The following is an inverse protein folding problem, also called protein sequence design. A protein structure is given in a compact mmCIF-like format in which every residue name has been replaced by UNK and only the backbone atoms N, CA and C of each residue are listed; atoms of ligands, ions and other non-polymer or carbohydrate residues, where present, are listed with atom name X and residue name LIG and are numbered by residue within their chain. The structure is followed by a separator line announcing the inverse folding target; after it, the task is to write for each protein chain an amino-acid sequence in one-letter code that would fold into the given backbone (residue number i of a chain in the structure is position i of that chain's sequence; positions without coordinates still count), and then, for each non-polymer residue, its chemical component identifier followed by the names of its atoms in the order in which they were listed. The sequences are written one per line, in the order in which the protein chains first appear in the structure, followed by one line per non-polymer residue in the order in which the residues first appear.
data_IF_482526768453
#
_entry.id   IF_482526768453
#
_cell.length_a   1.000
_cell.length_b   1.000
_cell.length_c   1.000
_cell.angle_alpha   90.00
_cell.angle_beta   90.00
_cell.angle_gamma   90.00
#
_symmetry.space_group_name_H-M   'P 1'
#
loop_
_entity.id
_entity.type
_entity.pdbx_description
1 polymer ?
#
# COMPACT_ATOMS: atom_id res chain seq x y z
N UNK A 1 -74.35 -19.96 -34.19
CA UNK A 1 -75.47 -19.65 -33.63
C UNK A 1 -75.11 -18.05 -32.71
N UNK A 2 -75.28 -17.69 -33.38
CA UNK A 2 -77.00 -16.29 -33.69
C UNK A 2 -76.68 -15.68 -32.55
N UNK A 3 -76.23 -14.17 -32.45
CA UNK A 3 -77.14 -13.25 -32.88
C UNK A 3 -77.03 -12.43 -31.52
N UNK A 4 -77.22 -10.82 -31.25
CA UNK A 4 -77.29 -9.88 -31.59
C UNK A 4 -77.09 -8.74 -31.22
N UNK A 5 -76.42 -7.85 -32.00
CA UNK A 5 -76.71 -5.90 -32.05
C UNK A 5 -77.74 -5.69 -31.19
N UNK A 6 -77.46 -4.38 -30.16
CA UNK A 6 -78.43 -3.23 -30.51
C UNK A 6 -77.58 -2.14 -30.30
N UNK A 7 -77.82 -0.90 -31.05
CA UNK A 7 -77.05 0.01 -31.52
C UNK A 7 -77.87 1.48 -30.90
N UNK A 8 -77.42 2.62 -30.11
CA UNK A 8 -77.32 4.20 -30.60
C UNK A 8 -78.87 4.32 -28.85
N UNK A 9 -78.98 5.43 -29.19
CA UNK A 9 -78.10 7.08 -29.47
C UNK A 9 -78.15 7.98 -28.87
N UNK A 10 -76.86 9.09 -29.55
CA UNK A 10 -76.32 9.69 -29.28
C UNK A 10 -77.00 11.21 -28.48
N UNK A 11 -76.54 11.68 -27.79
CA UNK A 11 -76.76 13.33 -27.64
C UNK A 11 -75.59 14.30 -27.37
N UNK A 12 -75.85 15.09 -28.33
CA UNK A 12 -74.95 16.55 -28.24
C UNK A 12 -75.18 17.11 -27.12
N UNK A 13 -73.88 17.92 -26.35
CA UNK A 13 -73.31 18.71 -25.28
C UNK A 13 -72.61 19.39 -25.27
N UNK A 14 -72.59 21.04 -25.46
CA UNK A 14 -71.58 21.62 -25.82
C UNK A 14 -70.01 21.37 -24.57
N UNK A 15 -69.18 22.44 -25.04
CA UNK A 15 -68.02 22.45 -24.56
C UNK A 15 -67.79 23.26 -23.01
N UNK A 16 -67.13 22.54 -22.01
CA UNK A 16 -66.95 23.63 -20.80
C UNK A 16 -65.56 23.85 -21.09
N UNK A 17 -64.77 24.54 -20.97
CA UNK A 17 -62.91 25.17 -20.71
C UNK A 17 -63.11 25.58 -19.89
N UNK A 18 -62.62 24.21 -19.00
CA UNK A 18 -62.15 24.32 -17.54
C UNK A 18 -60.14 24.53 -17.67
N UNK A 19 -59.64 25.68 -17.54
CA UNK A 19 -58.45 25.79 -17.76
C UNK A 19 -57.52 24.99 -16.60
N UNK A 20 -56.82 23.85 -16.84
CA UNK A 20 -55.94 23.65 -15.73
C UNK A 20 -54.43 24.36 -15.98
N UNK A 21 -54.64 25.15 -15.00
CA UNK A 21 -52.75 25.71 -14.42
C UNK A 21 -52.22 23.99 -13.78
N UNK A 22 -51.35 23.45 -14.79
CA UNK A 22 -50.13 23.15 -14.35
C UNK A 22 -49.26 23.77 -13.54
N UNK A 23 -48.91 24.19 -12.13
CA UNK A 23 -47.93 24.40 -11.93
C UNK A 23 -47.11 23.35 -11.71
N UNK A 24 -46.00 23.92 -12.81
CA UNK A 24 -44.78 23.20 -12.47
C UNK A 24 -44.40 23.33 -11.55
N UNK A 25 -43.75 22.44 -10.36
CA UNK A 25 -43.39 22.45 -9.29
C UNK A 25 -41.79 22.29 -9.75
N UNK A 26 -40.64 22.67 -9.67
CA UNK A 26 -39.67 22.29 -9.54
C UNK A 26 -38.83 21.33 -9.06
N UNK A 27 -38.91 19.91 -9.07
CA UNK A 27 -38.10 19.22 -8.62
C UNK A 27 -36.70 18.98 -8.60
N UNK A 28 -36.21 19.97 -7.71
CA UNK A 28 -35.31 19.98 -7.20
C UNK A 28 -34.81 18.48 -6.43
N UNK A 29 -33.98 17.77 -7.75
CA UNK A 29 -33.12 16.49 -6.98
C UNK A 29 -32.11 16.88 -6.53
N UNK A 30 -32.38 17.01 -5.12
CA UNK A 30 -31.28 16.87 -4.07
C UNK A 30 -30.63 15.93 -4.35
N UNK A 31 -29.13 16.14 -4.63
CA UNK A 31 -28.65 14.98 -5.37
C UNK A 31 -27.96 14.70 -4.06
N UNK A 32 -28.16 14.09 -3.25
CA UNK A 32 -27.48 13.75 -1.91
C UNK A 32 -25.85 13.40 -2.03
N UNK A 33 -25.10 13.91 -1.24
CA UNK A 33 -24.06 14.13 -1.04
C UNK A 33 -23.93 12.27 -0.84
N UNK A 34 -22.91 11.75 -1.33
CA UNK A 34 -22.05 10.51 -0.58
C UNK A 34 -22.35 10.62 0.85
N UNK A 35 -22.87 9.85 1.76
CA UNK A 35 -22.76 9.76 2.88
C UNK A 35 -20.78 9.21 3.25
N UNK A 36 -20.46 10.15 3.36
CA UNK A 36 -19.00 10.11 4.21
C UNK A 36 -18.32 8.88 4.82
N UNK A 37 -17.49 8.01 4.14
CA UNK A 37 -17.55 6.66 4.90
C UNK A 37 -16.87 7.02 6.64
N UNK A 38 -17.52 6.04 7.05
CA UNK A 38 -17.29 6.28 8.36
C UNK A 38 -15.62 6.17 8.45
N UNK A 39 -14.74 7.03 9.56
CA UNK A 39 -13.31 7.21 9.77
C UNK A 39 -13.24 6.84 11.37
N UNK A 40 -12.45 6.08 11.73
CA UNK A 40 -12.07 6.21 13.16
C UNK A 40 -11.31 7.43 13.71
N UNK A 41 -11.90 7.83 14.94
CA UNK A 41 -11.07 9.08 15.46
C UNK A 41 -10.15 8.47 16.06
N UNK A 42 -8.57 9.25 15.05
CA UNK A 42 -7.63 8.98 15.72
C UNK A 42 -6.68 10.49 16.03
N UNK A 43 -6.08 10.80 16.41
CA UNK A 43 -5.60 11.77 17.35
C UNK A 43 -4.77 12.20 16.39
N UNK A 44 -4.57 12.97 16.06
CA UNK A 44 -3.34 14.09 15.16
C UNK A 44 -3.12 13.07 13.74
N UNK A 45 -4.18 12.35 12.96
CA UNK A 45 -4.18 11.56 11.95
C UNK A 45 -5.08 12.58 11.19
N UNK A 46 -5.60 13.85 11.19
CA UNK A 46 -6.56 14.34 10.10
C UNK A 46 -5.81 15.36 9.89
N UNK A 47 -5.42 16.08 8.29
CA UNK A 47 -4.81 17.37 8.73
C UNK A 47 -4.87 17.58 7.02
N UNK A 48 -5.45 18.69 6.72
CA UNK A 48 -5.78 19.23 5.23
C UNK A 48 -4.34 19.82 4.97
N UNK A 49 -3.56 20.23 5.36
CA UNK A 49 -2.11 20.96 4.28
C UNK A 49 -1.28 19.78 4.84
N UNK A 50 0.03 20.26 4.58
CA UNK A 50 1.50 19.27 4.90
C UNK A 50 1.79 19.93 6.54
N UNK A 51 1.01 21.17 6.53
CA UNK A 51 1.85 22.11 7.62
C UNK A 51 1.02 21.04 9.01
N UNK A 52 0.18 20.78 8.97
CA UNK A 52 -0.88 20.60 9.73
C UNK A 52 -0.20 18.77 9.87
N UNK A 53 0.22 18.11 9.29
CA UNK A 53 0.78 16.61 9.16
C UNK A 53 1.16 16.73 10.58
N UNK A 54 1.26 15.56 11.47
CA UNK A 54 1.49 15.66 12.68
C UNK A 54 2.17 13.84 12.47
N UNK A 55 3.11 13.64 13.13
CA UNK A 55 2.61 12.02 13.44
C UNK A 55 1.75 11.55 14.70
N UNK A 56 1.14 10.22 14.01
CA UNK A 56 0.11 9.65 14.84
C UNK A 56 0.25 7.97 15.00
N UNK A 57 -0.58 7.72 15.70
CA UNK A 57 -0.26 6.29 16.08
C UNK A 57 -1.71 5.58 15.95
N UNK A 58 -1.94 4.73 14.62
CA UNK A 58 -3.38 3.82 14.23
C UNK A 58 -3.21 3.10 15.32
N UNK A 59 -4.52 2.40 15.52
CA UNK A 59 -5.13 1.37 16.24
C UNK A 59 -5.61 0.12 15.42
N UNK A 60 -5.65 -1.24 15.08
CA UNK A 60 -6.00 -1.88 14.31
C UNK A 60 -7.83 -2.14 15.46
N UNK A 61 -8.44 -1.45 14.84
CA UNK A 61 -9.66 -2.12 15.71
C UNK A 61 -10.29 -3.18 15.97
N UNK A 62 -10.93 -3.17 17.26
CA UNK A 62 -10.87 -4.86 17.75
C UNK A 62 -9.96 -5.77 18.16
N UNK A 63 -8.16 -5.06 18.46
CA UNK A 63 -7.44 -5.29 18.31
C UNK A 63 -6.54 -4.57 19.79
N UNK A 64 -5.36 -4.80 20.31
CA UNK A 64 -4.43 -4.35 20.79
C UNK A 64 -3.27 -3.61 20.40
N UNK A 65 -3.27 -4.31 18.97
CA UNK A 65 -2.13 -3.91 17.97
C UNK A 65 -2.48 -2.47 17.42
N UNK A 66 -1.02 -1.61 17.48
CA UNK A 66 -1.04 0.07 16.84
C UNK A 66 0.12 -0.22 16.29
N UNK A 67 0.51 0.85 15.15
CA UNK A 67 1.47 1.23 14.49
C UNK A 67 1.81 2.58 14.00
N UNK A 68 2.77 3.07 14.18
CA UNK A 68 3.42 4.38 14.21
C UNK A 68 3.33 4.85 12.92
N UNK A 69 2.80 6.43 12.36
CA UNK A 69 2.83 7.02 11.71
C UNK A 69 3.71 8.60 11.55
N UNK A 70 4.56 8.54 10.45
CA UNK A 70 5.56 10.22 10.36
C UNK A 70 5.08 10.76 9.11
N UNK A 71 4.96 12.25 9.03
CA UNK A 71 4.33 12.60 8.32
C UNK A 71 5.66 12.80 7.42
N UNK A 72 5.75 12.62 6.30
CA UNK A 72 6.99 13.09 4.82
C UNK A 72 6.41 14.42 4.27
N UNK A 73 6.75 15.52 4.56
CA UNK A 73 6.66 16.73 3.75
C UNK A 73 6.97 16.40 2.16
N UNK A 74 6.20 16.87 1.21
CA UNK A 74 6.49 16.89 0.07
C UNK A 74 7.49 17.51 -0.43
N UNK A 75 8.06 17.21 -1.18
CA UNK A 75 9.43 18.24 -2.07
C UNK A 75 9.88 17.45 -3.32
N UNK A 76 10.88 17.82 -3.79
CA UNK A 76 11.82 17.37 -4.55
C UNK A 76 13.48 17.12 -4.24
N UNK A 77 13.64 16.15 -4.90
CA UNK A 77 14.71 15.16 -4.87
C UNK A 77 15.43 15.41 -6.04
N UNK A 78 16.64 14.30 -6.23
CA UNK A 78 17.30 13.76 -6.87
C UNK A 78 17.67 12.40 -7.12
N UNK A 79 16.45 11.25 -7.86
CA UNK A 79 16.46 10.25 -7.55
C UNK A 79 17.39 9.20 -8.51
N UNK A 80 17.65 7.73 -8.09
CA UNK A 80 19.26 7.38 -8.32
C UNK A 80 20.56 7.67 -7.37
N UNK A 81 21.52 7.09 -8.19
CA UNK A 81 22.68 7.31 -7.61
C UNK A 81 23.62 7.66 -8.86
N UNK A 82 24.66 9.07 -8.56
CA UNK A 82 25.42 9.37 -8.96
C UNK A 82 26.81 8.20 -9.97
N UNK A 83 27.01 8.16 -11.34
CA UNK A 83 27.85 7.69 -11.69
C UNK A 83 29.47 6.75 -11.08
N UNK A 84 29.48 7.87 -9.66
CA UNK A 84 30.88 7.92 -9.05
C UNK A 84 30.64 7.29 -7.85
N UNK A 85 29.08 6.83 -7.68
CA UNK A 85 28.80 6.61 -6.33
C UNK A 85 29.78 4.99 -6.32
N UNK A 86 30.04 4.39 -4.88
CA UNK A 86 30.56 2.73 -4.52
C UNK A 86 29.14 2.14 -4.43
N UNK A 87 29.64 0.81 -5.58
CA UNK A 87 28.91 -0.21 -5.13
C UNK A 87 27.16 -0.20 -5.87
N UNK A 88 27.15 0.85 -7.26
CA UNK A 88 26.52 1.20 -7.76
C UNK A 88 25.76 0.54 -8.96
N UNK A 89 24.42 0.18 -9.22
CA UNK A 89 24.14 -0.49 -10.37
C UNK A 89 23.66 0.22 -11.62
N UNK A 90 23.71 -0.28 -13.00
CA UNK A 90 23.40 0.71 -14.01
C UNK A 90 21.90 1.00 -14.27
N UNK A 91 21.05 0.05 -13.45
CA UNK A 91 19.39 0.21 -13.40
C UNK A 91 19.13 1.52 -12.37
N UNK A 92 20.33 1.93 -11.36
CA UNK A 92 20.22 3.09 -10.86
C UNK A 92 20.36 4.63 -11.12
N UNK A 93 20.66 4.80 -12.94
CA UNK A 93 20.70 5.89 -13.11
C UNK A 93 20.12 5.88 -14.27
N UNK A 94 20.01 7.13 -15.70
CA UNK A 94 20.73 8.58 -15.12
C UNK A 94 19.54 9.11 -13.86
N UNK A 95 20.31 9.41 -13.04
CA UNK A 95 19.74 10.66 -11.86
C UNK A 95 18.68 11.48 -12.54
N UNK A 96 17.33 11.84 -12.18
CA UNK A 96 16.37 12.43 -12.70
C UNK A 96 16.21 13.53 -11.23
N UNK A 97 15.60 14.84 -11.82
CA UNK A 97 14.89 15.20 -10.84
C UNK A 97 13.36 14.71 -10.63
N UNK A 98 12.74 14.66 -9.05
CA UNK A 98 11.23 13.98 -8.62
C UNK A 98 10.67 14.87 -8.04
N UNK A 99 9.42 15.21 -8.06
CA UNK A 99 8.36 15.92 -6.72
C UNK A 99 7.54 14.94 -6.40
N UNK A 100 7.07 14.98 -5.10
CA UNK A 100 6.59 13.61 -3.87
C UNK A 100 5.65 14.76 -3.39
N UNK A 101 4.31 14.30 -3.31
CA UNK A 101 3.18 14.90 -2.93
C UNK A 101 3.65 14.46 -1.02
N UNK A 102 3.21 14.98 -0.82
CA UNK A 102 3.04 15.04 1.27
C UNK A 102 2.16 13.36 1.41
N UNK A 103 2.65 12.69 2.42
CA UNK A 103 1.81 11.58 2.90
C UNK A 103 2.69 11.22 4.49
N UNK A 104 2.46 10.28 5.18
CA UNK A 104 2.42 9.61 5.80
C UNK A 104 3.48 8.34 5.77
N UNK A 105 4.20 7.60 6.03
CA UNK A 105 4.92 6.61 6.43
C UNK A 105 4.92 5.98 7.65
N UNK A 106 4.85 4.56 7.31
CA UNK A 106 5.41 3.74 8.42
C UNK A 106 6.17 3.78 9.14
N UNK A 107 6.34 3.87 10.06
CA UNK A 107 7.97 3.54 11.09
C UNK A 107 8.71 3.00 11.07
N UNK A 108 8.17 1.80 10.48
CA UNK A 108 9.06 0.59 10.66
C UNK A 108 8.19 -0.43 9.45
N UNK A 109 8.70 -1.38 8.99
CA UNK A 109 8.24 -2.67 8.38
C UNK A 109 6.81 -3.08 8.81
N UNK A 110 5.62 -3.48 8.29
CA UNK A 110 4.28 -4.26 8.71
C UNK A 110 5.17 -5.30 9.49
N UNK A 111 4.40 -5.22 11.30
CA UNK A 111 4.82 -6.46 11.65
C UNK A 111 3.91 -7.83 11.93
N UNK A 112 4.46 -8.91 11.96
CA UNK A 112 3.61 -10.26 11.96
C UNK A 112 2.73 -9.80 13.18
N UNK A 113 2.44 -9.09 14.13
CA UNK A 113 1.75 -8.74 14.75
C UNK A 113 -0.03 -8.22 14.39
N UNK A 114 0.72 -7.19 13.02
CA UNK A 114 -0.24 -6.45 11.99
C UNK A 114 -0.85 -7.22 10.67
N UNK A 115 0.07 -7.96 10.53
CA UNK A 115 -0.68 -8.96 9.32
C UNK A 115 -0.75 -10.25 9.71
N UNK A 116 -1.12 -10.69 10.40
CA UNK A 116 -1.77 -11.84 11.14
C UNK A 116 -3.10 -11.93 11.42
N UNK A 117 -3.43 -10.33 11.84
CA UNK A 117 -4.86 -9.78 12.33
C UNK A 117 -5.74 -10.22 10.99
N UNK A 118 -5.81 -9.93 9.80
CA UNK A 118 -5.75 -10.08 8.35
C UNK A 118 -6.16 -11.71 7.78
N UNK A 119 -4.33 -11.96 7.30
CA UNK A 119 -4.07 -12.85 7.24
C UNK A 119 -4.71 -14.43 8.09
N UNK A 120 -5.09 -14.44 8.86
CA UNK A 120 -5.25 -15.48 10.11
C UNK A 120 -6.81 -15.06 10.24
N UNK A 121 -7.65 -14.15 9.55
CA UNK A 121 -8.87 -13.37 10.35
C UNK A 121 -9.30 -13.25 11.59
N UNK A 122 -7.76 -12.99 12.34
CA UNK A 122 -8.55 -12.81 13.80
C UNK A 122 -9.12 -12.15 14.43
N UNK A 123 -9.28 -11.06 13.75
CA UNK A 123 -10.36 -10.05 13.98
C UNK A 123 -11.64 -10.18 14.16
N UNK A 124 -12.03 -10.92 12.63
CA UNK A 124 -13.41 -12.01 12.75
C UNK A 124 -13.56 -12.90 14.12
N UNK A 125 -12.25 -13.56 14.18
CA UNK A 125 -12.56 -14.62 15.62
C UNK A 125 -12.10 -13.79 16.60
N UNK A 126 -11.87 -13.10 16.81
CA UNK A 126 -11.88 -12.06 18.31
C UNK A 126 -13.79 -11.72 18.25
N UNK A 127 -14.06 -11.20 17.74
CA UNK A 127 -15.70 -10.57 17.73
C UNK A 127 -16.54 -11.98 17.74
N UNK A 128 -16.06 -12.80 17.36
CA UNK A 128 -17.32 -14.16 17.39
C UNK A 128 -16.54 -14.44 18.40
N UNK A 129 -15.80 -14.11 19.52
CA UNK A 129 -15.67 -14.69 20.59
C UNK A 129 -16.23 -14.11 21.78
N UNK A 130 -15.83 -12.74 21.62
CA UNK A 130 -16.76 -11.68 22.95
C UNK A 130 -18.20 -11.74 22.22
N UNK A 131 -19.02 -11.96 21.16
CA UNK A 131 -19.95 -11.68 20.56
C UNK A 131 -20.52 -10.71 20.66
N UNK A 132 -19.66 -9.74 19.72
CA UNK A 132 -20.05 -8.22 19.75
C UNK A 132 -20.34 -8.37 17.77
N UNK A 133 -20.95 -7.61 17.19
CA UNK A 133 -21.59 -7.35 16.24
C UNK A 133 -20.59 -6.14 14.93
N UNK A 134 -20.79 -6.92 13.89
CA UNK A 134 -19.52 -6.14 12.98
C UNK A 134 -19.72 -4.68 13.13
N UNK A 135 -19.11 -3.63 12.96
CA UNK A 135 -19.12 -2.29 12.44
C UNK A 135 -19.75 -2.16 10.91
N UNK A 136 -19.83 -1.53 10.52
CA UNK A 136 -19.93 -0.83 9.34
C UNK A 136 -18.44 -1.37 8.52
N UNK A 137 -17.30 -0.71 9.35
CA UNK A 137 -16.08 -0.77 9.25
C UNK A 137 -15.56 -2.16 8.83
N UNK A 138 -15.89 -3.25 9.71
CA UNK A 138 -15.85 -4.36 9.97
C UNK A 138 -16.15 -5.40 8.67
N UNK A 139 -17.46 -4.90 8.67
CA UNK A 139 -18.19 -5.35 7.35
C UNK A 139 -17.36 -5.31 6.16
N UNK A 140 -16.88 -3.95 5.70
CA UNK A 140 -16.27 -3.64 4.50
C UNK A 140 -14.79 -4.35 4.37
N UNK A 141 -13.82 -4.32 5.42
CA UNK A 141 -12.52 -4.89 6.17
C UNK A 141 -12.77 -6.52 5.29
N UNK A 142 -14.12 -7.24 6.02
CA UNK A 142 -14.65 -8.72 5.95
C UNK A 142 -14.53 -9.20 4.60
N UNK A 143 -14.83 -8.58 3.85
CA UNK A 143 -15.39 -8.88 2.71
C UNK A 143 -13.97 -8.60 1.62
N UNK A 144 -12.58 -7.88 2.69
CA UNK A 144 -11.36 -8.36 1.72
C UNK A 144 -11.07 -9.59 1.45
N UNK A 145 -10.08 -9.86 0.66
CA UNK A 145 -10.09 -11.10 0.09
C UNK A 145 -9.20 -11.13 1.06
N UNK A 146 -8.94 -12.58 1.40
CA UNK A 146 -7.64 -12.66 2.41
C UNK A 146 -6.82 -14.30 1.92
N UNK A 147 -5.51 -14.51 2.56
CA UNK A 147 -4.94 -15.31 2.32
C UNK A 147 -5.65 -16.96 2.60
N UNK A 148 -5.39 -17.94 1.86
CA UNK A 148 -5.18 -19.20 2.60
C UNK A 148 -4.53 -19.37 3.37
N UNK A 149 -4.69 -19.85 4.80
CA UNK A 149 -3.43 -20.20 5.37
C UNK A 149 -1.91 -21.10 5.07
N UNK A 150 -1.22 -20.54 5.47
CA UNK A 150 -0.11 -21.47 4.69
C UNK A 150 -0.06 -22.40 5.48
N UNK A 151 1.10 -23.84 4.83
CA UNK A 151 0.96 -24.85 5.24
C UNK A 151 2.22 -24.88 6.42
N UNK A 152 3.14 -24.06 6.30
CA UNK A 152 4.35 -24.19 6.89
C UNK A 152 4.51 -22.79 7.79
N UNK A 153 5.52 -23.26 8.55
CA UNK A 153 5.54 -21.92 9.26
C UNK A 153 6.39 -20.88 8.55
N UNK A 154 6.10 -19.60 8.14
CA UNK A 154 6.25 -18.54 7.73
C UNK A 154 7.41 -17.36 7.83
N UNK A 155 7.21 -17.81 9.08
CA UNK A 155 8.49 -16.97 10.13
C UNK A 155 9.57 -18.58 9.60
N UNK A 156 9.86 -18.99 9.54
CA UNK A 156 10.82 -20.38 9.44
C UNK A 156 11.41 -20.23 10.58
N UNK A 157 10.68 -19.93 11.82
CA UNK A 157 11.65 -19.89 13.25
C UNK A 157 12.46 -18.79 13.39
N UNK A 158 12.87 -18.00 12.82
CA UNK A 158 13.42 -16.67 13.16
C UNK A 158 12.55 -15.84 13.84
N UNK A 159 11.85 -15.87 14.21
CA UNK A 159 11.12 -14.63 15.39
C UNK A 159 9.84 -14.59 14.71
N UNK A 160 8.96 -13.97 15.53
CA UNK A 160 7.77 -13.24 15.64
C UNK A 160 7.07 -12.16 15.95
N UNK A 161 6.99 -12.04 17.09
CA UNK A 161 6.49 -10.67 18.06
C UNK A 161 7.42 -9.30 17.55
N UNK A 162 7.06 -8.25 17.27
CA UNK A 162 7.76 -7.44 17.38
C UNK A 162 8.59 -7.63 15.75
N UNK A 163 8.73 -8.87 14.77
CA UNK A 163 9.19 -9.07 13.88
C UNK A 163 8.68 -8.81 12.67
N UNK A 164 9.42 -8.24 11.09
CA UNK A 164 8.74 -8.07 10.33
C UNK A 164 7.75 -9.15 9.70
N UNK A 165 6.73 -8.71 8.76
CA UNK A 165 6.16 -10.13 7.96
C UNK A 165 6.90 -10.21 7.00
N UNK A 166 7.15 -11.47 6.57
CA UNK A 166 8.08 -11.65 5.29
C UNK A 166 7.61 -12.43 4.46
N UNK A 167 7.95 -12.98 3.48
CA UNK A 167 7.45 -14.12 2.27
C UNK A 167 6.07 -13.64 1.37
N UNK A 168 5.62 -12.52 1.58
CA UNK A 168 4.48 -12.37 0.99
C UNK A 168 4.98 -11.79 -0.25
N UNK A 169 3.71 -11.98 -1.39
CA UNK A 169 3.31 -11.47 -2.54
C UNK A 169 3.25 -9.84 -2.21
N UNK A 170 3.52 -9.46 -3.67
CA UNK A 170 3.15 -7.95 -3.64
C UNK A 170 1.41 -7.85 -3.42
N UNK A 171 1.05 -8.62 -4.46
CA UNK A 171 -0.59 -8.78 -4.65
C UNK A 171 -1.22 -8.93 -2.73
N UNK A 172 -0.51 -9.89 -2.38
CA UNK A 172 -0.65 -9.60 -0.66
C UNK A 172 -0.72 -8.65 0.09
N UNK A 173 0.57 -7.67 0.06
CA UNK A 173 0.93 -6.75 0.72
C UNK A 173 -0.06 -5.63 0.09
N UNK A 174 -0.56 -5.44 -1.06
CA UNK A 174 -1.10 -4.85 -1.62
C UNK A 174 -3.24 -4.97 -1.14
N UNK A 175 -3.53 -6.56 -0.62
CA UNK A 175 -4.59 -6.79 -0.10
C UNK A 175 -4.94 -6.62 1.42
N UNK A 176 -3.29 -6.31 1.84
CA UNK A 176 -3.42 -6.04 3.57
C UNK A 176 -3.70 -4.62 3.83
N UNK A 177 -2.76 -3.64 2.37
CA UNK A 177 -3.47 -2.10 2.92
C UNK A 177 -4.97 -2.13 2.33
N UNK A 178 -5.66 -2.88 1.62
CA UNK A 178 -6.66 -2.30 1.03
C UNK A 178 -7.96 -3.00 2.47
N UNK A 179 -7.26 -4.49 3.20
CA UNK A 179 -7.65 -4.49 4.19
C UNK A 179 -7.67 -3.00 5.24
N UNK A 180 -6.92 -2.81 5.98
CA UNK A 180 -6.51 -1.52 6.36
C UNK A 180 -7.27 -0.66 6.23
N UNK A 181 -7.58 0.05 4.67
CA UNK A 181 -8.21 0.52 4.66
C UNK A 181 -9.47 0.70 4.85
N UNK A 182 -10.24 -0.44 4.55
CA UNK A 182 -11.49 -0.67 5.03
C UNK A 182 -11.64 -0.75 6.87
N UNK A 183 -11.05 -0.98 7.31
CA UNK A 183 -11.04 -1.69 8.73
C UNK A 183 -10.52 -0.41 9.83
N UNK A 184 -10.19 0.65 8.64
CA UNK A 184 -9.43 2.04 9.54
C UNK A 184 -10.67 2.87 9.07
N UNK A 185 -10.88 3.03 7.71
CA UNK A 185 -11.78 4.28 6.92
C UNK A 185 -10.48 5.34 6.21
N UNK A 186 -9.12 4.92 6.65
CA UNK A 186 -8.30 5.89 5.77
C UNK A 186 -7.56 4.99 5.33
N UNK A 187 -7.26 6.00 4.23
CA UNK A 187 -6.75 5.39 2.06
C UNK A 187 -4.92 5.00 3.04
N UNK A 188 -4.79 3.34 2.89
CA UNK A 188 -3.19 3.33 3.12
C UNK A 188 -3.25 1.99 1.81
N UNK A 189 -1.72 2.29 1.40
CA UNK A 189 -0.99 1.33 -0.03
C UNK A 189 0.34 1.86 0.31
N UNK A 190 0.96 0.37 -0.14
CA UNK A 190 2.39 0.36 -0.49
C UNK A 190 2.79 1.49 -1.20
N UNK A 191 4.19 2.31 -1.01
CA UNK A 191 4.78 3.49 -2.00
C UNK A 191 4.98 3.27 -3.08
N UNK A 192 5.19 4.48 -3.69
CA UNK A 192 5.88 4.50 -4.97
C UNK A 192 7.03 3.91 -5.07
N UNK A 193 7.52 3.81 -5.76
CA UNK A 193 9.65 3.70 -5.91
C UNK A 193 10.09 4.76 -5.38
N UNK A 194 9.95 6.08 -6.09
CA UNK A 194 10.24 7.46 -5.71
C UNK A 194 9.85 7.90 -4.86
N UNK A 195 8.69 7.64 -3.93
CA UNK A 195 8.31 8.09 -2.08
C UNK A 195 9.38 7.06 -1.80
N UNK A 196 9.63 5.83 -1.86
CA UNK A 196 10.47 4.83 -0.50
C UNK A 196 11.85 5.56 -0.71
N UNK A 197 12.25 5.51 -2.00
CA UNK A 197 13.99 6.32 -2.05
C UNK A 197 13.41 7.85 -1.33
N UNK A 198 12.66 8.83 -1.86
CA UNK A 198 12.80 10.22 -1.08
C UNK A 198 13.09 10.23 0.70
N UNK A 199 12.13 9.05 1.33
CA UNK A 199 11.81 8.74 2.28
C UNK A 199 13.05 7.80 2.97
N UNK A 200 13.43 7.16 2.47
CA UNK A 200 14.81 6.58 2.45
C UNK A 200 15.96 7.98 2.59
N UNK A 201 16.16 8.43 2.16
CA UNK A 201 17.23 9.65 1.79
C UNK A 201 16.94 10.44 2.99
N UNK A 202 15.67 10.82 3.24
CA UNK A 202 15.48 11.78 4.47
C UNK A 202 16.03 13.45 4.23
N UNK A 203 16.30 13.52 2.98
CA UNK A 203 16.79 15.06 2.57
C UNK A 203 17.94 15.14 2.42
N UNK A 204 18.94 13.72 2.49
CA UNK A 204 20.25 13.59 1.83
C UNK A 204 20.24 12.98 0.45
N UNK A 205 21.49 13.08 -0.38
CA UNK A 205 21.94 13.03 -1.38
C UNK A 205 23.20 12.09 -1.72
N UNK A 206 23.66 11.41 -0.38
CA UNK A 206 24.55 10.13 -0.21
C UNK A 206 23.78 9.03 -0.49
N UNK A 207 24.71 7.58 -0.63
CA UNK A 207 24.78 6.96 -0.69
C UNK A 207 23.40 5.90 -0.06
N UNK A 208 23.97 6.35 1.61
CA UNK A 208 22.63 6.09 2.83
C UNK A 208 22.38 7.49 3.56
N UNK A 209 21.28 7.19 3.78
CA UNK A 209 20.72 8.51 4.88
C UNK A 209 21.31 8.93 5.87
N UNK A 210 22.41 8.66 6.09
CA UNK A 210 24.03 9.23 7.51
C UNK A 210 24.96 9.45 6.47
N UNK A 211 25.16 9.51 5.07
CA UNK A 211 26.30 9.83 4.62
C UNK A 211 26.98 8.58 3.17
N UNK A 212 28.10 8.50 3.16
CA UNK A 212 28.69 7.76 2.11
C UNK A 212 29.44 6.49 2.68
N UNK A 213 29.69 6.45 4.14
CA UNK A 213 30.44 5.04 4.94
C UNK A 213 29.86 4.62 5.15
N UNK A 214 30.02 3.52 4.46
CA UNK A 214 29.39 1.95 4.98
C UNK A 214 29.93 1.13 5.91
N UNK A 215 30.85 1.77 6.47
CA UNK A 215 31.17 1.28 7.53
C UNK A 215 30.39 1.57 8.64
N UNK A 216 29.62 2.51 8.99
CA UNK A 216 28.41 3.17 9.89
C UNK A 216 27.11 2.50 9.73
N UNK A 217 27.14 1.83 8.38
CA UNK A 217 25.09 0.86 8.55
C UNK A 217 25.46 0.17 9.51
N UNK A 218 26.50 -0.34 10.08
CA UNK A 218 25.76 -1.56 11.16
C UNK A 218 25.04 -0.51 12.56
N UNK A 219 25.28 0.37 12.33
CA UNK A 219 24.29 1.29 13.42
C UNK A 219 23.16 1.91 13.51
N UNK A 220 23.01 1.37 11.39
CA UNK A 220 21.84 1.95 11.08
C UNK A 220 20.56 0.89 10.69
N UNK A 221 21.46 -0.54 10.22
CA UNK A 221 20.68 -1.40 10.04
C UNK A 221 20.97 -2.92 10.20
N UNK A 222 20.27 -3.76 9.73
CA UNK A 222 20.60 -5.16 9.55
C UNK A 222 20.71 -6.09 8.71
N UNK A 223 22.09 -6.00 8.02
CA UNK A 223 22.64 -6.82 6.89
C UNK A 223 23.25 -7.67 6.92
N UNK A 224 23.78 -8.25 5.82
CA UNK A 224 24.59 -9.91 6.06
C UNK A 224 25.60 -9.90 7.18
N UNK A 225 26.49 -8.63 6.87
CA UNK A 225 27.38 -8.68 8.17
C UNK A 225 27.17 -8.99 9.32
N UNK A 226 25.81 -8.53 10.07
CA UNK A 226 25.19 -8.35 11.54
C UNK A 226 24.16 -8.92 12.03
N UNK A 227 23.12 -9.22 10.50
CA UNK A 227 22.24 -9.66 11.23
C UNK A 227 21.71 -11.23 11.48
N UNK A 228 22.83 -12.07 11.57
CA UNK A 228 22.97 -13.63 12.11
C UNK A 228 22.11 -14.41 12.21
N UNK A 229 22.49 -14.09 10.19
CA UNK A 229 21.10 -14.98 9.19
C UNK A 229 20.06 -15.27 9.22
N UNK A 230 18.91 -13.83 9.83
CA UNK A 230 18.32 -13.73 10.08
C UNK A 230 17.93 -12.25 10.59
N UNK A 231 15.94 -12.00 10.16
CA UNK A 231 15.69 -10.85 10.39
C UNK A 231 15.31 -10.55 11.36
N UNK A 232 15.30 -9.32 11.89
CA UNK A 232 15.51 -9.07 13.68
C UNK A 232 14.37 -8.00 13.61
N UNK A 233 13.59 -7.75 15.37
CA UNK A 233 13.20 -7.16 15.09
C UNK A 233 13.04 -6.07 14.90
N UNK A 234 11.93 -5.07 14.46
CA UNK A 234 11.62 -3.93 13.77
C UNK A 234 12.12 -2.69 14.68
N UNK A 235 12.52 -1.40 14.28
CA UNK A 235 13.19 -0.01 15.07
C UNK A 235 14.14 -0.59 16.25
N UNK A 236 15.32 -1.46 16.14
CA UNK A 236 15.91 -1.67 16.79
C UNK A 236 17.33 -1.29 16.59
N UNK A 237 17.59 -0.28 15.49
CA UNK A 237 18.89 0.20 14.93
C UNK A 237 18.48 2.07 15.21
N UNK A 238 18.98 2.96 14.69
CA UNK A 238 19.04 4.16 14.81
C UNK A 238 17.63 4.21 13.05
N UNK A 239 17.39 5.52 13.52
CA UNK A 239 16.56 6.34 12.28
C UNK A 239 17.04 7.18 11.43
N UNK A 240 16.45 7.23 10.43
CA UNK A 240 17.06 8.45 9.64
C UNK A 240 16.56 9.83 9.94
N UNK A 241 16.65 10.96 9.69
CA UNK A 241 16.71 11.84 9.88
C UNK A 241 15.03 12.33 10.06
N UNK A 242 13.83 11.90 9.04
CA UNK A 242 12.78 11.94 9.44
C UNK A 242 12.45 10.39 10.39
N UNK A 243 12.61 9.70 11.29
CA UNK A 243 12.57 9.00 12.34
C UNK A 243 11.90 7.84 11.07
N UNK A 244 12.43 7.41 10.33
CA UNK A 244 11.80 5.95 9.80
C UNK A 244 13.37 5.02 10.24
N UNK A 245 12.63 3.85 10.16
CA UNK A 245 13.47 2.32 10.91
C UNK A 245 13.57 1.95 9.29
N UNK A 246 14.77 1.16 9.30
CA UNK A 246 15.35 -0.07 8.72
C UNK A 246 15.25 -0.11 7.27
N UNK A 247 15.22 1.22 7.19
CA UNK A 247 15.54 1.76 5.35
C UNK A 247 16.62 1.26 4.96
N UNK A 248 17.80 0.54 5.51
CA UNK A 248 19.03 -0.23 4.47
C UNK A 248 19.29 -1.16 4.92
N UNK A 249 18.18 -2.26 5.39
CA UNK A 249 18.12 -3.30 5.42
C UNK A 249 17.12 -4.19 6.36
N UNK A 250 17.48 -4.90 7.47
CA UNK A 250 16.06 -5.96 7.78
C UNK A 250 15.02 -6.79 7.03
N UNK A 251 13.93 -5.69 6.07
CA UNK A 251 13.44 -6.67 4.91
C UNK A 251 13.70 -5.97 3.83
N UNK A 252 13.59 -6.81 2.55
CA UNK A 252 13.37 -5.80 1.46
C UNK A 252 12.08 -5.50 1.10
N UNK A 253 11.64 -4.08 0.74
CA UNK A 253 10.14 -3.53 1.04
C UNK A 253 9.67 -3.48 -0.53
N UNK A 254 8.39 -4.54 -0.34
CA UNK A 254 7.73 -3.58 -1.67
C UNK A 254 7.00 -2.39 -2.43
N UNK A 255 7.95 -2.29 -3.24
CA UNK A 255 7.12 -0.78 -3.92
C UNK A 255 5.71 -1.13 -5.11
N UNK A 256 4.80 -0.04 -5.58
CA UNK A 256 4.07 -0.57 -6.27
C UNK A 256 4.42 -0.58 -7.64
N UNK A 257 5.53 -0.01 -8.21
CA UNK A 257 5.86 -0.15 -9.48
C UNK A 257 6.82 -1.75 -9.94
N UNK A 258 6.70 -1.98 -11.32
CA UNK A 258 7.30 -2.79 -11.96
C UNK A 258 8.35 -2.61 -12.15
N UNK A 259 9.42 -3.59 -12.29
CA UNK A 259 11.24 -2.86 -12.65
C UNK A 259 11.13 -3.37 -13.71
N UNK A 260 11.82 -2.12 -14.68
CA UNK A 260 12.55 -2.17 -15.84
C UNK A 260 14.05 -1.20 -15.90
N UNK A 261 15.17 -2.29 -16.25
CA UNK A 261 16.41 -1.49 -15.82
C UNK A 261 16.96 -0.40 -16.53
N UNK A 262 15.68 0.39 -17.78
CA UNK A 262 16.05 1.50 -18.15
C UNK A 262 15.18 2.57 -17.49
N UNK A 263 14.21 2.09 -16.65
CA UNK A 263 13.31 3.20 -16.51
C UNK A 263 13.49 4.69 -16.03
N UNK A 264 14.57 5.08 -15.43
CA UNK A 264 15.03 6.00 -15.14
C UNK A 264 15.44 6.69 -16.22
N UNK A 265 15.57 6.44 -17.67
CA UNK A 265 16.22 7.25 -18.90
C UNK A 265 14.90 7.60 -19.26
N UNK A 266 13.41 7.62 -18.95
CA UNK A 266 11.94 7.70 -19.32
C UNK A 266 12.09 9.05 -18.69
N UNK A 267 12.61 9.25 -18.02
CA UNK A 267 12.59 10.57 -16.79
C UNK A 267 13.62 11.69 -17.29
N UNK A 268 14.50 11.18 -17.60
CA UNK A 268 16.08 12.00 -17.87
C UNK A 268 15.61 13.08 -18.30
N UNK A 269 16.73 14.85 -17.70
CA UNK A 269 16.25 15.56 -18.40
C UNK A 269 15.05 16.68 -17.74
N UNK A 270 14.28 16.23 -17.06
CA UNK A 270 12.38 17.09 -16.78
C UNK A 270 12.40 16.50 -15.61
N UNK A 271 11.98 17.39 -14.46
CA UNK A 271 10.84 17.37 -13.49
C UNK A 271 10.14 16.60 -13.40
N UNK A 272 9.83 15.49 -13.35
CA UNK A 272 8.32 14.20 -13.10
C UNK A 272 7.97 14.51 -11.46
N UNK A 273 6.86 14.71 -11.63
CA UNK A 273 5.89 14.79 -10.27
C UNK A 273 5.23 13.27 -9.89
N UNK A 274 5.45 12.86 -8.89
CA UNK A 274 4.89 11.64 -8.34
C UNK A 274 4.92 10.61 -9.50
N UNK A 275 6.34 10.28 -9.74
CA UNK A 275 6.49 8.69 -10.74
C UNK A 275 5.60 7.41 -10.81
N UNK A 276 5.18 6.98 -11.26
CA UNK A 276 4.83 5.30 -10.82
C UNK A 276 5.06 4.47 -12.24
N UNK A 277 5.84 3.29 -12.67
CA UNK A 277 6.25 2.32 -13.76
C UNK A 277 5.38 1.98 -13.19
N UNK A 278 4.00 1.51 -13.66
CA UNK A 278 3.03 0.27 -13.34
C UNK A 278 3.83 -1.36 -14.19
N UNK A 279 3.37 -2.18 -13.45
CA UNK A 279 4.35 -3.22 -13.80
C UNK A 279 3.44 -3.86 -15.53
N UNK A 280 3.96 -4.50 -16.10
CA UNK A 280 3.72 -5.08 -17.47
C UNK A 280 3.34 -7.00 -17.42
N UNK A 281 3.66 -7.19 -16.02
CA UNK A 281 3.88 -8.94 -15.41
C UNK A 281 3.52 -8.99 -14.31
N UNK A 282 3.62 -10.37 -13.73
CA UNK A 282 3.73 -10.47 -12.98
C UNK A 282 5.27 -10.55 -11.62
N UNK A 283 6.29 -10.43 -12.92
CA UNK A 283 7.84 -10.23 -12.58
C UNK A 283 8.61 -9.43 -13.79
N UNK A 284 9.31 -8.83 -13.70
CA UNK A 284 9.50 -8.31 -12.48
C UNK A 284 8.77 -7.35 -11.98
N UNK A 285 8.94 -6.69 -10.25
CA UNK A 285 8.32 -6.05 -9.37
C UNK A 285 9.52 -5.68 -8.79
N UNK A 286 9.40 -4.33 -8.57
CA UNK A 286 10.40 -3.13 -7.47
C UNK A 286 10.18 -4.27 -5.97
N UNK A 287 11.18 -3.96 -5.06
CA UNK A 287 11.72 -4.30 -4.08
C UNK A 287 12.81 -3.40 -3.80
N UNK A 288 12.40 -3.08 -2.64
CA UNK A 288 13.76 -1.35 -2.00
C UNK A 288 14.47 -1.92 -0.77
N UNK A 289 15.20 -1.09 0.01
CA UNK A 289 16.18 -0.92 1.13
C UNK A 289 17.19 -1.98 1.41
N UNK A 290 17.52 -3.34 0.58
CA UNK A 290 18.25 -4.30 1.11
C UNK A 290 17.42 -5.30 2.19
N UNK A 291 18.65 -6.24 2.44
CA UNK A 291 17.59 -6.99 3.95
C UNK A 291 18.94 -7.85 4.23
N UNK A 292 18.17 -8.06 5.42
CA UNK A 292 19.22 -9.14 6.69
C UNK A 292 20.09 -10.29 5.58
N UNK A 293 19.52 -10.49 4.12
CA UNK A 293 21.13 -11.17 3.57
C UNK A 293 22.01 -10.76 2.24
N UNK A 294 21.78 -9.27 2.47
CA UNK A 294 22.18 -7.93 1.27
C UNK A 294 23.23 -8.26 1.39
N UNK A 295 24.46 -7.67 1.23
CA UNK A 295 25.72 -6.70 0.89
C UNK A 295 25.31 -5.14 1.65
N UNK A 296 26.20 -4.41 1.96
CA UNK A 296 26.22 -2.94 2.43
C UNK A 296 25.84 -2.11 0.85
N UNK A 297 26.57 -2.93 -0.10
CA UNK A 297 25.89 -1.87 -1.51
C UNK A 297 24.39 -2.21 -1.99
N UNK A 298 24.05 -3.08 -1.89
CA UNK A 298 22.38 -3.13 -2.31
C UNK A 298 21.71 -2.87 -0.82
N UNK A 299 21.89 -2.37 0.13
CA UNK A 299 21.52 -1.38 1.70
C UNK A 299 21.44 -0.18 0.85
N UNK A 300 21.92 0.54 0.05
CA UNK A 300 22.05 1.94 -0.50
C UNK A 300 20.63 2.43 -0.79
N UNK A 301 20.42 4.08 -0.59
CA UNK A 301 19.09 4.51 -0.57
C UNK A 301 18.48 4.20 -2.24
N UNK A 302 19.41 3.70 -3.04
CA UNK A 302 19.24 3.97 -4.56
C UNK A 302 19.15 2.60 -5.05
N UNK A 303 19.81 1.96 -3.97
CA UNK A 303 19.90 0.15 -4.81
C UNK A 303 18.51 -0.19 -5.34
N UNK A 304 18.05 -0.87 -6.28
CA UNK A 304 16.33 -1.64 -6.48
C UNK A 304 16.72 -3.45 -6.54
N UNK A 305 16.06 -3.67 -6.58
CA UNK A 305 16.12 -5.15 -6.68
C UNK A 305 14.79 -5.66 -7.31
N UNK A 306 14.96 -6.61 -7.68
CA UNK A 306 14.14 -6.75 -9.17
C UNK A 306 13.06 -8.29 -8.58
N UNK A 307 12.06 -8.44 -8.64
CA UNK A 307 11.53 -9.82 -8.05
C UNK A 307 11.46 -10.65 -9.03
N UNK A 308 11.76 -12.30 -9.07
CA UNK A 308 11.49 -13.09 -9.67
C UNK A 308 10.63 -14.20 -9.53
N UNK A 309 10.52 -15.00 -10.52
CA UNK A 309 9.62 -16.15 -10.21
C UNK A 309 10.16 -17.24 -9.47
N UNK A 310 11.97 -17.52 -9.31
CA UNK A 310 12.42 -17.90 -8.34
C UNK A 310 11.71 -18.04 -6.71
N UNK A 311 11.35 -17.02 -6.68
CA UNK A 311 11.34 -16.22 -5.19
C UNK A 311 10.18 -17.62 -4.85
N UNK A 312 9.17 -17.98 -5.90
CA UNK A 312 8.35 -19.36 -4.98
C UNK A 312 8.73 -20.69 -5.94
N UNK A 313 10.02 -21.29 -6.25
CA UNK A 313 10.14 -22.52 -6.83
C UNK A 313 9.77 -23.50 -5.29
N UNK A 314 9.97 -23.13 -4.33
CA UNK A 314 10.07 -24.31 -3.39
C UNK A 314 8.06 -24.12 -2.54
N UNK A 315 7.40 -23.42 -3.40
CA UNK A 315 6.11 -23.35 -2.79
C UNK A 315 5.31 -25.08 -3.17
N UNK A 316 4.82 -26.03 -2.14
CA UNK A 316 4.53 -26.89 -2.19
C UNK A 316 3.11 -26.87 -2.86
N UNK A 317 1.92 -25.75 -3.02
CA UNK A 317 0.93 -25.59 -3.53
C UNK A 317 0.64 -26.04 -4.41
N UNK A 318 -0.19 -26.65 -5.13
CA UNK A 318 -0.82 -26.63 -6.43
C UNK A 318 -1.81 -26.42 -6.78
N UNK A 319 -2.09 -25.40 -7.49
CA UNK A 319 -1.42 -24.48 -8.01
C UNK A 319 -0.43 -23.97 -6.87
N UNK A 320 0.31 -23.40 -7.39
CA UNK A 320 1.26 -22.32 -6.16
C UNK A 320 0.12 -20.99 -6.17
N UNK A 321 0.66 -20.37 -4.65
CA UNK A 321 0.19 -20.01 -4.18
C UNK A 321 0.19 -18.14 -4.59
N UNK A 322 -1.07 -17.42 -4.97
CA UNK A 322 -1.03 -16.21 -5.15
C UNK A 322 -0.44 -15.61 -3.91
N UNK A 323 -0.28 -16.05 -2.54
CA UNK A 323 0.10 -15.49 -1.81
C UNK A 323 0.81 -14.92 -1.05
N UNK A 324 1.84 -16.12 -1.51
CA UNK A 324 3.66 -16.41 -0.46
C UNK A 324 4.45 -16.84 -1.67
N UNK A 325 5.51 -15.98 -1.47
CA UNK A 325 6.45 -16.11 -2.22
C UNK A 325 7.92 -16.92 -1.24
N UNK A 326 7.57 -18.77 -1.06
CA UNK A 326 8.10 -19.20 -0.07
C UNK A 326 9.81 -19.42 0.28
N UNK A 327 10.74 -18.55 -1.16
CA UNK A 327 11.95 -18.39 -1.38
C UNK A 327 12.07 -17.16 -0.88
N UNK A 328 11.58 -15.69 -0.75
CA UNK A 328 11.93 -14.75 -0.56
C UNK A 328 11.86 -14.63 0.95
N UNK A 329 12.33 -15.06 1.75
CA UNK A 329 12.50 -15.21 3.52
C UNK A 329 13.12 -13.49 3.96
N UNK A 330 13.48 -12.72 2.66
CA UNK A 330 13.87 -11.60 2.96
C UNK A 330 12.76 -10.38 2.40
N UNK A 331 11.84 -10.83 1.99
CA UNK A 331 10.71 -10.02 1.62
C UNK A 331 9.76 -9.16 2.21
N UNK A 332 9.63 -8.22 2.70
CA UNK A 332 7.91 -7.61 3.35
C UNK A 332 7.73 -6.44 2.96
N UNK A 333 7.12 -5.50 3.48
CA UNK A 333 6.54 -4.56 3.04
C UNK A 333 6.46 -2.96 4.11
N UNK A 334 6.19 -1.54 3.89
CA UNK A 334 5.51 -0.73 4.25
C UNK A 334 4.77 -0.27 4.06
N UNK A 335 3.77 0.49 4.70
CA UNK A 335 2.43 1.31 4.25
C UNK A 335 3.05 2.84 4.13
N UNK A 336 1.90 3.44 3.52
CA UNK A 336 1.88 4.54 2.95
C UNK A 336 0.38 5.40 3.35
N UNK A 337 0.15 6.42 3.94
CA UNK A 337 -0.92 6.97 3.83
C UNK A 337 -0.50 8.47 2.90
N UNK A 338 -1.19 9.00 1.97
CA UNK A 338 -1.26 10.22 1.13
C UNK A 338 -2.34 11.34 2.16
N UNK A 339 -1.58 12.45 1.88
CA UNK A 339 -2.52 13.67 2.83
C UNK A 339 -4.07 13.81 1.69
N UNK A 340 -3.64 13.96 0.32
CA UNK A 340 -4.72 14.02 -0.51
C UNK A 340 -5.56 12.38 -1.00
N UNK A 341 -6.95 12.75 -0.70
CA UNK A 341 -7.25 11.13 -0.82
C UNK A 341 -7.59 11.10 -2.68
N UNK A 342 -6.99 9.40 -2.83
CA UNK A 342 -6.76 9.16 -4.46
C UNK A 342 -7.49 9.39 -5.43
N UNK A 343 -7.84 9.83 -6.36
CA UNK A 343 -8.69 9.90 -7.44
C UNK A 343 -8.96 8.17 -7.95
N UNK A 344 -10.16 8.32 -8.75
CA UNK A 344 -10.92 6.87 -8.98
C UNK A 344 -10.16 5.94 -10.11
N UNK A 345 -8.97 6.66 -10.83
CA UNK A 345 -7.57 6.36 -11.84
C UNK A 345 -6.80 5.98 -10.64
N UNK A 346 -6.32 6.61 -10.12
CA UNK A 346 -5.25 6.13 -9.45
C UNK A 346 -5.77 5.28 -8.30
N UNK A 347 -6.72 4.76 -7.74
CA UNK A 347 -7.16 3.94 -7.14
C UNK A 347 -7.20 2.55 -7.91
N UNK A 348 -7.44 2.39 -9.34
CA UNK A 348 -7.14 1.59 -9.78
C UNK A 348 -5.44 1.36 -10.50
N UNK A 349 -4.26 2.19 -10.13
CA UNK A 349 -2.89 1.94 -10.42
C UNK A 349 -2.70 1.30 -9.35
N UNK A 350 -3.10 2.02 -7.80
CA UNK A 350 -2.46 1.60 -7.08
C UNK A 350 -2.63 0.41 -5.91
N UNK A 351 -4.27 -0.26 -6.45
CA UNK A 351 -4.74 -1.63 -6.19
C UNK A 351 -4.07 -2.70 -7.02
N UNK A 352 -4.77 -4.21 -6.35
CA UNK A 352 -4.43 -5.41 -7.53
C UNK A 352 -4.52 -5.18 -8.68
N UNK A 353 -3.80 -5.67 -9.32
CA UNK A 353 -3.82 -5.46 -10.98
C UNK A 353 -4.47 -6.93 -11.11
N UNK A 354 -5.11 -6.43 -12.66
CA UNK A 354 -6.12 -7.96 -13.10
C UNK A 354 -4.53 -9.28 -12.96
N UNK A 355 -3.54 -8.81 -13.69
CA UNK A 355 -2.32 -10.00 -13.43
C UNK A 355 -2.33 -10.90 -12.41
N UNK A 356 -2.62 -10.15 -10.88
CA UNK A 356 -2.15 -10.42 -10.07
C UNK A 356 -3.61 -11.50 -9.52
N UNK A 357 -4.48 -10.95 -9.78
CA UNK A 357 -6.00 -11.50 -9.37
C UNK A 357 -6.10 -12.84 -10.14
N UNK A 358 -5.93 -13.04 -11.50
CA UNK A 358 -6.36 -13.71 -12.21
C UNK A 358 -5.46 -14.84 -12.67
N UNK A 359 -4.51 -14.87 -11.21
CA UNK A 359 -3.46 -16.35 -11.65
C UNK A 359 -4.29 -17.61 -11.41
N UNK A 360 -4.71 -18.27 -12.51
CA UNK A 360 -4.90 -19.56 -12.24
C UNK A 360 -4.26 -20.85 -13.22
#
# INVERSE_FOLDING_TARGET
MSKLVRVCPAWQGLPILAGLLTCLVPFAAWAQEPASKPVLPVKDADAKTQDEMRPYTEKIAGTEVTFRMVPIQGGKFVMGSPNGEAGRNEDEGPQHEVEVEPFWMGVHEVTWDEYEIWSFEMDIQRRKLSGEKPSELDKAADAVTRPTPPYTDMTFGMGKEGYPAICMTQLAAKKYCEWLTAKTGRYYRLPTEAEWEYACRAGTNTAYSYGDDPAKLDEYAWFAKNSKGKYQKVGTKKPNAWGLYDMHGNVAEWVLDGYYPDAYSKFAGKLTKNPLLLPEGLYPRVTRGGSWTAPADECRSASRLASSPDWKIQDPQIPQSKWYHTDATFVGFRVVRPLREPTAEELKQYGPDPMQINLE
#
